data_IF_610958728763
#
_entry.id   IF_610958728763
#
_cell.length_a   1.000
_cell.length_b   1.000
_cell.length_c   1.000
_cell.angle_alpha   90.00
_cell.angle_beta   90.00
_cell.angle_gamma   90.00
#
_symmetry.space_group_name_H-M   'P 1'
#
loop_
_entity.id
_entity.type
_entity.pdbx_description
1 polymer ?
#
# COMPACT_ATOMS: atom_id res chain seq x y z
N UNK A 1 7.63 -20.95 -4.07
CA UNK A 1 8.46 -21.63 -3.43
C UNK A 1 9.19 -22.88 -4.79
N UNK A 2 8.49 -23.34 -5.51
CA UNK A 2 9.22 -24.10 -6.88
C UNK A 2 9.91 -23.45 -7.69
N UNK A 3 9.52 -21.97 -8.25
CA UNK A 3 10.56 -21.02 -8.77
C UNK A 3 11.24 -20.45 -8.28
N UNK A 4 11.36 -20.46 -7.15
CA UNK A 4 12.69 -19.51 -5.93
C UNK A 4 13.55 -20.86 -6.30
N UNK A 5 13.67 -21.94 -6.11
CA UNK A 5 14.04 -23.49 -5.81
C UNK A 5 14.61 -23.87 -7.13
N UNK A 6 14.24 -23.28 -8.48
CA UNK A 6 15.29 -23.58 -9.32
C UNK A 6 16.10 -22.46 -10.00
N UNK A 7 16.45 -21.26 -9.05
CA UNK A 7 17.13 -20.39 -8.68
C UNK A 7 18.24 -20.60 -7.75
N UNK A 8 18.06 -21.58 -6.77
CA UNK A 8 19.23 -21.69 -5.84
C UNK A 8 18.46 -21.33 -4.03
N UNK A 9 17.14 -20.28 -4.09
CA UNK A 9 16.60 -20.19 -3.41
C UNK A 9 15.54 -20.75 -2.16
N UNK A 10 15.85 -21.01 -1.35
CA UNK A 10 15.57 -21.73 -0.48
C UNK A 10 13.89 -20.67 0.06
N UNK A 11 12.45 -21.46 0.29
CA UNK A 11 11.36 -20.58 0.31
C UNK A 11 10.63 -21.68 1.30
N UNK A 12 11.08 -20.96 2.73
CA UNK A 12 10.04 -21.65 3.91
C UNK A 12 8.99 -20.16 3.93
N UNK A 13 7.78 -21.23 3.82
CA UNK A 13 6.42 -20.52 4.27
C UNK A 13 6.26 -20.47 5.47
N UNK A 14 5.60 -19.28 6.35
CA UNK A 14 5.47 -19.56 7.44
C UNK A 14 4.17 -18.27 7.66
N UNK A 15 3.12 -19.15 8.15
CA UNK A 15 1.77 -18.73 8.13
C UNK A 15 1.15 -18.86 9.84
N UNK A 16 1.01 -17.55 10.17
CA UNK A 16 0.54 -17.90 11.52
C UNK A 16 -0.42 -16.68 11.62
N UNK A 17 -1.39 -16.57 12.91
CA UNK A 17 -2.02 -15.76 13.61
C UNK A 17 -0.88 -13.97 14.25
N UNK A 18 0.17 -14.97 14.51
CA UNK A 18 1.21 -14.27 15.14
C UNK A 18 2.33 -13.47 14.30
N UNK A 19 2.49 -13.43 12.94
CA UNK A 19 2.83 -12.98 11.88
C UNK A 19 2.23 -11.39 11.47
N UNK A 20 3.13 -10.68 11.66
CA UNK A 20 3.04 -8.95 11.53
C UNK A 20 3.79 -8.50 11.20
N UNK A 21 3.87 -7.25 11.15
CA UNK A 21 4.86 -5.96 10.63
C UNK A 21 6.25 -5.69 11.70
N UNK A 22 5.56 -6.26 13.16
CA UNK A 22 6.65 -6.30 14.34
C UNK A 22 7.90 -7.76 13.98
N UNK A 23 6.92 -8.82 13.51
CA UNK A 23 7.58 -10.16 13.05
C UNK A 23 8.96 -9.95 12.10
N UNK A 24 8.45 -8.55 11.31
CA UNK A 24 9.89 -8.37 9.98
C UNK A 24 10.60 -7.58 10.75
N UNK A 25 10.50 -6.51 11.29
CA UNK A 25 11.35 -5.48 12.10
C UNK A 25 12.00 -6.60 13.13
N UNK A 26 11.36 -7.35 13.96
CA UNK A 26 12.47 -8.26 14.45
C UNK A 26 13.44 -9.72 13.93
N UNK A 27 13.45 -9.06 12.73
CA UNK A 27 14.38 -9.93 11.95
C UNK A 27 14.18 -11.33 11.65
N UNK A 28 12.98 -11.72 12.08
CA UNK A 28 12.08 -12.99 11.83
C UNK A 28 11.52 -13.48 10.89
N UNK A 29 11.34 -12.67 10.30
CA UNK A 29 11.15 -13.07 8.63
C UNK A 29 11.70 -11.69 7.46
N UNK A 30 12.74 -12.82 6.70
CA UNK A 30 12.93 -11.89 5.49
C UNK A 30 12.28 -11.47 4.48
N UNK A 31 10.49 -11.74 4.61
CA UNK A 31 9.79 -11.46 3.39
C UNK A 31 8.77 -11.02 3.73
N UNK A 32 7.41 -10.45 3.75
CA UNK A 32 6.19 -10.10 4.46
C UNK A 32 5.39 -10.03 3.26
N UNK A 33 4.25 -11.40 2.57
CA UNK A 33 3.15 -10.78 1.80
C UNK A 33 2.19 -10.14 2.41
N UNK A 34 1.96 -8.85 2.51
CA UNK A 34 0.97 -7.69 3.01
C UNK A 34 -0.08 -7.41 2.16
N UNK A 35 -1.18 -7.12 2.36
CA UNK A 35 -2.32 -6.70 1.49
C UNK A 35 -2.30 -4.99 2.32
N UNK A 36 -1.94 -4.11 1.21
CA UNK A 36 -1.97 -2.78 1.54
C UNK A 36 -3.39 -1.91 1.68
N UNK A 37 -4.37 -2.94 1.27
CA UNK A 37 -5.34 -1.69 1.05
C UNK A 37 -6.76 -2.85 1.19
N UNK A 38 -6.78 -2.97 2.37
CA UNK A 38 -8.25 -3.64 2.97
C UNK A 38 -9.35 -2.83 2.53
N UNK A 39 -10.25 -3.09 2.56
CA UNK A 39 -11.71 -2.36 2.34
C UNK A 39 -12.38 -2.82 3.97
N UNK A 40 -11.81 -3.38 4.41
CA UNK A 40 -12.69 -3.81 5.63
C UNK A 40 -11.61 -3.43 7.14
N UNK A 41 -12.31 -2.55 7.34
CA UNK A 41 -12.26 -1.62 8.37
C UNK A 41 -11.98 -1.86 9.95
N UNK A 42 -10.68 -2.63 9.66
CA UNK A 42 -10.12 -2.72 10.57
C UNK A 42 -8.91 -2.35 10.37
N UNK A 43 -8.27 -0.63 11.00
CA UNK A 43 -6.90 -0.06 10.93
C UNK A 43 -5.84 -0.23 9.69
N UNK A 44 -6.04 -0.92 8.75
CA UNK A 44 -5.42 -0.94 7.48
C UNK A 44 -5.03 0.24 7.01
N UNK A 45 -4.66 1.36 7.58
CA UNK A 45 -4.06 2.47 6.99
C UNK A 45 -3.94 2.10 5.10
N UNK A 46 -5.24 2.12 4.49
CA UNK A 46 -5.32 1.55 2.94
C UNK A 46 -4.66 2.28 2.32
N UNK A 47 -3.11 2.71 2.64
CA UNK A 47 -2.44 3.67 2.07
C UNK A 47 -1.99 2.25 0.97
N UNK A 48 -2.04 2.59 -0.56
CA UNK A 48 -0.97 1.77 -1.45
C UNK A 48 0.28 1.13 -1.24
N UNK A 49 0.84 0.12 -1.25
CA UNK A 49 2.13 -0.02 -0.96
C UNK A 49 3.36 1.34 -1.63
N UNK A 50 2.80 1.91 -2.86
CA UNK A 50 3.43 3.05 -2.97
C UNK A 50 3.02 4.69 -2.14
N UNK A 51 2.22 4.38 -1.20
CA UNK A 51 2.37 5.79 -0.21
C UNK A 51 3.67 5.80 -0.12
N UNK A 52 4.53 6.94 -1.08
CA UNK A 52 5.92 7.18 -0.58
C UNK A 52 5.88 7.75 0.66
N UNK A 53 5.08 7.97 1.46
CA UNK A 53 5.13 8.51 2.98
C UNK A 53 4.82 7.44 3.47
N UNK A 54 5.03 6.10 3.35
CA UNK A 54 4.77 5.00 3.87
C UNK A 54 6.36 4.72 4.51
N UNK A 55 7.22 5.35 3.44
CA UNK A 55 8.60 4.62 3.16
C UNK A 55 9.25 5.88 3.70
N UNK A 56 9.17 6.66 3.98
CA UNK A 56 10.05 7.70 4.43
C UNK A 56 10.73 6.94 6.12
N UNK A 57 11.98 7.45 5.87
CA UNK A 57 12.86 7.18 7.39
C UNK A 57 12.05 7.35 8.18
N UNK A 58 12.16 6.77 9.59
CA UNK A 58 11.29 6.88 10.45
C UNK A 58 10.16 6.70 11.19
N UNK A 59 9.15 6.82 9.60
CA UNK A 59 7.63 6.76 9.45
C UNK A 59 7.35 5.03 10.48
N UNK A 60 6.65 5.17 10.92
CA UNK A 60 6.01 3.76 11.91
C UNK A 60 5.32 2.64 10.96
N UNK A 61 4.99 3.61 9.87
CA UNK A 61 4.18 2.38 8.82
C UNK A 61 5.70 1.74 7.81
N UNK A 62 6.46 2.53 7.64
CA UNK A 62 7.57 1.92 6.99
C UNK A 62 8.29 0.58 7.72
N UNK A 63 7.54 -0.33 7.10
CA UNK A 63 7.46 -2.12 7.76
C UNK A 63 9.08 -2.35 7.05
N UNK A 64 9.31 -2.07 5.77
CA UNK A 64 10.63 -2.94 5.54
C UNK A 64 12.14 -1.99 6.48
N UNK A 65 12.00 -1.02 7.27
CA UNK A 65 13.27 -0.63 7.65
C UNK A 65 13.44 0.64 6.54
N UNK A 66 13.42 0.85 5.76
CA UNK A 66 14.13 1.11 4.56
C UNK A 66 14.48 2.94 4.66
N UNK A 67 15.22 3.30 4.48
CA UNK A 67 16.12 4.72 4.73
C UNK A 67 17.00 4.90 3.50
N UNK A 68 16.26 6.04 2.74
CA UNK A 68 17.18 6.96 1.41
C UNK A 68 17.13 8.17 1.44
N UNK A 69 17.78 8.67 1.78
CA UNK A 69 17.37 10.77 1.95
C UNK A 69 17.25 11.34 0.51
N UNK A 70 17.26 10.48 -0.74
CA UNK A 70 16.84 10.57 -1.90
C UNK A 70 15.35 10.63 -1.94
N UNK A 71 14.79 9.62 -2.00
CA UNK A 71 13.27 9.04 -1.34
C UNK A 71 12.64 10.14 -0.36
N UNK A 72 13.73 10.51 0.86
CA UNK A 72 13.11 11.34 2.31
C UNK A 72 12.76 12.41 1.71
N UNK A 73 13.92 12.99 0.66
CA UNK A 73 13.54 14.34 0.15
C UNK A 73 12.36 14.56 -1.25
N UNK A 74 12.26 13.77 -2.04
CA UNK A 74 11.51 13.20 -2.82
C UNK A 74 9.49 13.54 -2.05
N UNK A 75 9.95 12.80 -0.72
CA UNK A 75 8.37 12.39 0.03
C UNK A 75 8.35 14.29 0.54
N UNK A 76 9.54 14.43 0.99
CA UNK A 76 9.36 15.97 1.03
C UNK A 76 8.48 17.30 0.60
N UNK A 77 9.35 16.82 -0.61
CA UNK A 77 8.32 17.62 -1.99
C UNK A 77 7.36 17.65 -2.31
N UNK A 78 7.06 16.35 -2.45
CA UNK A 78 5.35 15.98 -2.68
C UNK A 78 4.31 16.65 -1.85
N UNK A 79 5.19 16.39 -0.59
CA UNK A 79 4.09 17.02 1.24
C UNK A 79 3.54 18.43 0.80
N UNK A 80 4.43 19.05 -0.04
CA UNK A 80 4.22 20.54 -0.46
C UNK A 80 4.11 21.08 -1.98
N UNK A 81 4.04 20.26 -2.76
CA UNK A 81 3.56 20.22 -4.18
C UNK A 81 2.24 20.09 -4.34
N UNK A 82 1.47 21.42 -4.80
CA UNK A 82 -0.05 20.90 -5.26
C UNK A 82 -0.45 20.76 -6.99
N UNK A 83 0.94 21.31 -7.75
CA UNK A 83 0.57 20.69 -9.13
C UNK A 83 1.00 19.26 -9.84
N UNK A 84 -0.10 19.06 -9.99
CA UNK A 84 -0.49 17.40 -10.35
C UNK A 84 1.08 16.77 -11.59
N UNK A 85 1.02 17.97 -11.98
CA UNK A 85 2.36 17.28 -13.67
C UNK A 85 3.63 17.65 -12.57
N UNK A 86 4.12 18.56 -11.25
CA UNK A 86 5.02 18.01 -10.56
C UNK A 86 5.12 17.13 -10.02
N UNK A 87 4.34 16.90 -9.01
CA UNK A 87 3.65 15.30 -8.45
C UNK A 87 3.92 14.53 -9.55
N UNK A 88 3.52 14.32 -10.50
CA UNK A 88 3.78 12.99 -11.41
C UNK A 88 5.46 12.70 -11.83
N UNK A 89 5.80 14.33 -11.69
CA UNK A 89 7.67 14.32 -12.67
C UNK A 89 8.20 13.82 -11.24
N UNK A 90 7.54 13.97 -9.81
CA UNK A 90 8.48 13.52 -8.25
C UNK A 90 8.29 11.89 -7.96
N UNK A 91 6.88 11.71 -8.82
CA UNK A 91 6.77 10.36 -8.86
C UNK A 91 7.65 9.03 -9.59
N UNK A 92 7.68 10.23 -10.57
CA UNK A 92 8.70 9.29 -11.73
C UNK A 92 10.33 9.62 -11.87
N UNK A 93 10.75 10.33 -10.35
CA UNK A 93 12.62 10.68 -10.11
C UNK A 93 12.20 9.50 -8.71
N UNK A 94 11.35 9.36 -8.04
CA UNK A 94 11.17 7.59 -6.83
C UNK A 94 11.28 6.43 -7.62
N UNK A 95 10.64 6.46 -8.57
CA UNK A 95 10.23 4.82 -9.27
C UNK A 95 11.61 4.04 -9.00
N UNK A 96 12.48 4.83 -10.41
CA UNK A 96 14.12 4.28 -10.35
C UNK A 96 14.58 3.51 -9.09
N UNK A 97 14.60 4.92 -7.81
CA UNK A 97 14.96 4.36 -6.63
C UNK A 97 14.68 3.13 -6.04
N UNK A 98 13.34 2.98 -6.26
CA UNK A 98 12.34 2.54 -5.19
C UNK A 98 12.89 0.50 -5.94
N UNK A 99 12.69 0.83 -7.34
CA UNK A 99 13.34 -0.41 -8.43
C UNK A 99 14.25 -0.87 -7.71
N UNK A 100 15.34 -0.05 -7.39
CA UNK A 100 16.57 -0.47 -7.77
C UNK A 100 16.81 -0.80 -6.12
N UNK A 101 16.81 -0.66 -5.00
CA UNK A 101 16.62 -0.65 -3.96
C UNK A 101 15.54 -1.66 -3.57
N UNK A 102 14.64 -2.04 -3.87
CA UNK A 102 13.43 -2.94 -3.66
C UNK A 102 13.13 -2.99 -2.03
N UNK A 103 12.54 -2.02 -1.57
CA UNK A 103 12.32 -1.83 -0.39
C UNK A 103 11.10 -2.66 -0.56
N UNK A 104 9.80 -2.71 -1.07
CA UNK A 104 8.51 -3.68 -1.49
C UNK A 104 8.44 -4.17 -2.74
N UNK A 105 7.99 -5.29 -3.33
CA UNK A 105 7.45 -5.68 -4.74
C UNK A 105 6.70 -5.72 -4.56
N UNK A 106 6.00 -4.33 -5.14
CA UNK A 106 4.36 -4.54 -6.12
C UNK A 106 3.98 -5.98 -6.76
N UNK A 107 3.01 -7.06 -6.24
CA UNK A 107 2.62 -8.09 -6.71
C UNK A 107 1.61 -7.64 -8.19
N UNK A 108 0.38 -7.02 -7.55
CA UNK A 108 -0.73 -6.64 -8.50
C UNK A 108 -1.77 -5.53 -7.46
N UNK A 109 -2.48 -5.09 -8.19
CA UNK A 109 -3.86 -4.36 -7.93
C UNK A 109 -4.90 -5.42 -7.73
N UNK A 110 -4.96 -5.68 -6.19
CA UNK A 110 -6.63 -6.13 -6.41
C UNK A 110 -7.49 -4.89 -6.32
N UNK A 111 -8.28 -5.69 -7.72
CA UNK A 111 -9.49 -4.88 -8.03
C UNK A 111 -10.86 -4.97 -6.67
N UNK A 112 -11.23 -3.74 -5.90
CA UNK A 112 -11.93 -3.79 -5.08
C UNK A 112 -13.78 -3.81 -5.71
N UNK A 113 -14.69 -4.76 -5.35
CA UNK A 113 -15.75 -4.85 -5.88
C UNK A 113 -16.79 -4.02 -4.75
N UNK A 114 -17.49 -3.30 -5.06
CA UNK A 114 -18.68 -2.55 -4.31
C UNK A 114 -19.61 -3.22 -4.95
N UNK A 115 -20.61 -4.13 -3.49
CA UNK A 115 -21.55 -4.32 -3.56
C UNK A 115 -22.60 -3.82 -2.75
N UNK A 116 -24.12 -3.66 -3.23
CA UNK A 116 -25.30 -2.96 -2.33
C UNK A 116 -26.29 -3.35 -2.97
N UNK A 117 -27.04 -3.55 -2.13
CA UNK A 117 -28.38 -3.44 -2.24
C UNK A 117 -29.48 -3.19 -3.48
N UNK A 118 -30.23 -3.61 -4.47
CA UNK A 118 -30.81 -3.42 -5.92
C UNK A 118 -31.68 -1.70 -5.33
N UNK A 119 -31.98 -1.83 -4.26
CA UNK A 119 -32.84 -0.30 -3.42
C UNK A 119 -32.31 0.84 -3.35
N UNK A 120 -30.71 1.07 -3.43
CA UNK A 120 -29.84 1.72 -2.86
C UNK A 120 -29.41 2.52 -4.40
N UNK A 121 -29.71 4.00 -3.81
CA UNK A 121 -28.86 4.80 -4.79
C UNK A 121 -27.49 5.45 -4.45
N UNK A 122 -27.10 6.00 -6.07
CA UNK A 122 -26.12 7.20 -4.99
C UNK A 122 -24.74 6.18 -4.82
N UNK A 123 -24.82 4.96 -4.43
CA UNK A 123 -23.56 4.12 -4.02
C UNK A 123 -22.66 4.19 -5.22
N UNK A 124 -21.21 5.17 -5.10
CA UNK A 124 -20.32 4.82 -6.02
C UNK A 124 -19.02 4.06 -5.61
N UNK A 125 -18.21 3.70 -6.25
CA UNK A 125 -16.82 3.01 -6.18
C UNK A 125 -15.53 4.61 -5.75
N UNK A 126 -15.26 4.11 -4.59
CA UNK A 126 -13.96 5.31 -4.64
C UNK A 126 -12.57 4.34 -4.57
N UNK A 127 -11.56 4.51 -5.54
CA UNK A 127 -10.71 3.98 -5.80
C UNK A 127 -9.41 4.32 -4.24
N UNK A 128 -9.82 5.42 -3.52
CA UNK A 128 -8.82 6.20 -2.71
C UNK A 128 -8.86 5.22 -1.41
N UNK A 129 -8.55 5.60 -0.15
CA UNK A 129 -8.12 5.02 1.27
C UNK A 129 -9.63 5.07 1.66
N UNK A 130 -11.09 6.14 1.68
CA UNK A 130 -11.72 5.86 2.16
C UNK A 130 -13.11 5.18 1.43
N UNK A 131 -12.36 4.42 0.45
CA UNK A 131 -13.68 3.03 0.12
C UNK A 131 -15.12 3.66 -0.35
N UNK A 132 -16.12 2.49 0.05
CA UNK A 132 -16.95 2.95 -0.77
C UNK A 132 -17.86 3.67 0.28
N UNK A 133 -17.90 4.03 1.12
CA UNK A 133 -18.59 4.97 2.14
C UNK A 133 -18.05 6.56 1.87
N UNK A 134 -17.43 6.87 1.23
CA UNK A 134 -16.84 8.19 0.88
C UNK A 134 -18.07 9.28 0.81
N UNK A 135 -18.69 8.57 0.11
CA UNK A 135 -20.44 9.61 -0.55
C UNK A 135 -21.56 8.93 0.33
N UNK A 136 -21.45 8.52 1.51
CA UNK A 136 -22.92 8.18 2.23
C UNK A 136 -23.90 8.92 2.39
N UNK A 137 -23.53 10.17 2.69
CA UNK A 137 -24.37 11.49 2.23
C UNK A 137 -25.42 11.40 1.24
N UNK A 138 -24.82 11.17 -0.03
CA UNK A 138 -25.81 10.82 -1.29
C UNK A 138 -26.52 9.64 -1.70
N UNK A 139 -26.24 8.58 -0.39
CA UNK A 139 -26.97 7.34 -0.29
C UNK A 139 -28.61 7.58 0.07
N UNK A 140 -29.12 7.07 -1.22
CA UNK A 140 -30.79 6.98 -0.73
C UNK A 140 -31.15 5.80 -1.50
N UNK A 141 -32.31 5.14 -0.85
CA UNK A 141 -33.26 3.93 -0.72
C UNK A 141 -34.63 4.75 -1.51
N UNK A 142 -34.55 3.39 -2.72
CA UNK A 142 -35.81 3.69 -3.72
C UNK A 142 -37.20 3.06 -2.69
N UNK A 143 -38.08 3.99 -2.64
CA UNK A 143 -39.26 3.56 -2.42
C UNK A 143 -40.05 2.49 -3.00
#
# INVERSE_FOLDING_TARGET
ARSCAAAGITVVAASSDKTGPQTLRDGQLDVLLASTGGATGSGSTGSSAMDGYALRTGNGNNLPGYSNPQIDGIIAALAVTIDPKEQTRLLGDASPILWGDMPTLPLYRQQRTVMFAKKMFGVEGNPTKWGAGWNMDRWMLKQ
#
